data_IF_853101634537
#
_entry.id   IF_853101634537
#
_cell.length_a   1.000
_cell.length_b   1.000
_cell.length_c   1.000
_cell.angle_alpha   90.00
_cell.angle_beta   90.00
_cell.angle_gamma   90.00
#
_symmetry.space_group_name_H-M   'P 1'
#
loop_
_entity.id
_entity.type
_entity.pdbx_description
1 polymer ?
#
# COMPACT_ATOMS: atom_id res chain seq x y z
N UNK A 1 25.44 -1.39 31.76
CA UNK A 1 24.31 -0.40 30.94
C UNK A 1 24.74 0.51 30.66
N UNK A 2 25.72 0.83 30.18
CA UNK A 2 26.38 2.42 29.86
C UNK A 2 26.42 3.09 28.51
N UNK A 3 26.79 2.03 27.84
CA UNK A 3 27.20 1.82 26.40
C UNK A 3 26.30 2.51 25.33
N UNK A 4 25.21 2.62 25.58
CA UNK A 4 23.54 2.59 24.66
C UNK A 4 23.59 4.15 24.39
N UNK A 5 24.13 4.94 25.37
CA UNK A 5 23.76 5.86 25.62
C UNK A 5 24.28 7.24 24.85
N UNK A 6 25.58 7.05 24.44
CA UNK A 6 26.24 7.93 23.71
C UNK A 6 26.35 8.25 21.95
N UNK A 7 25.60 7.16 21.01
CA UNK A 7 25.59 7.16 20.12
C UNK A 7 24.68 7.87 19.26
N UNK A 8 23.37 8.15 20.31
CA UNK A 8 22.00 9.00 19.60
C UNK A 8 22.57 10.71 19.66
N UNK A 9 23.64 10.88 20.61
CA UNK A 9 23.97 12.42 21.07
C UNK A 9 24.45 12.93 19.50
N UNK A 10 25.90 11.71 19.13
CA UNK A 10 26.41 12.25 18.02
C UNK A 10 25.61 12.59 16.46
N UNK A 11 24.40 11.81 16.40
CA UNK A 11 23.48 12.14 15.16
C UNK A 11 22.86 13.61 15.01
N UNK A 12 22.45 14.35 16.32
CA UNK A 12 21.60 15.83 16.25
C UNK A 12 22.77 16.94 16.12
N UNK A 13 24.16 16.48 15.87
CA UNK A 13 25.14 17.86 15.79
C UNK A 13 25.62 17.54 14.26
N UNK A 14 24.77 16.89 13.68
CA UNK A 14 25.39 16.57 11.73
C UNK A 14 24.52 17.48 11.50
N UNK A 15 22.58 17.57 11.63
CA UNK A 15 21.81 17.82 10.95
C UNK A 15 22.09 19.13 10.94
N UNK A 16 22.20 19.66 12.12
CA UNK A 16 22.29 21.45 12.09
C UNK A 16 23.20 22.38 11.19
N UNK A 17 24.44 21.72 10.53
CA UNK A 17 25.21 22.14 10.03
C UNK A 17 25.16 22.50 8.36
N UNK A 18 24.07 21.37 7.73
CA UNK A 18 24.21 21.57 6.26
C UNK A 18 23.37 22.74 6.06
N UNK A 19 22.41 23.07 7.01
CA UNK A 19 21.03 23.93 6.75
C UNK A 19 21.78 25.39 6.71
N UNK A 20 23.09 26.09 6.46
CA UNK A 20 23.50 27.43 6.63
C UNK A 20 24.21 27.95 5.12
N UNK A 21 24.00 26.93 4.22
CA UNK A 21 24.82 27.24 2.87
C UNK A 21 24.09 27.23 1.78
N UNK A 22 22.85 27.58 1.83
CA UNK A 22 22.00 27.76 0.53
C UNK A 22 21.29 28.38 0.49
N UNK A 23 21.53 29.73 1.00
CA UNK A 23 21.21 31.86 0.48
C UNK A 23 22.02 32.45 0.37
N UNK A 24 22.34 32.57 -0.92
CA UNK A 24 22.63 33.17 -2.01
C UNK A 24 22.12 32.83 -3.14
N UNK A 25 21.71 33.63 -4.20
CA UNK A 25 21.81 33.78 -5.59
C UNK A 25 20.51 33.42 -6.04
N UNK A 26 20.03 34.90 -6.32
CA UNK A 26 18.91 35.46 -7.03
C UNK A 26 19.32 35.78 -8.52
N UNK A 27 18.45 35.57 -9.23
CA UNK A 27 18.26 36.65 -10.63
C UNK A 27 17.31 36.04 -11.63
N UNK A 28 16.59 37.06 -11.60
CA UNK A 28 15.44 37.69 -12.83
C UNK A 28 15.82 36.68 -14.24
N UNK A 29 14.81 35.73 -14.91
CA UNK A 29 14.50 36.17 -16.16
C UNK A 29 13.22 35.94 -17.11
N UNK A 30 12.28 36.89 -16.74
CA UNK A 30 10.67 37.20 -17.30
C UNK A 30 11.02 36.48 -19.12
N UNK A 31 9.90 36.57 -19.40
CA UNK A 31 9.35 36.64 -21.16
C UNK A 31 9.08 35.25 -21.35
N UNK A 32 7.98 34.94 -22.07
CA UNK A 32 6.98 35.20 -22.69
C UNK A 32 6.26 34.40 -23.14
N UNK A 33 4.96 35.35 -23.23
CA UNK A 33 3.44 34.67 -24.13
C UNK A 33 3.86 33.89 -24.78
N UNK A 34 2.99 33.21 -25.46
CA UNK A 34 2.83 32.77 -26.92
C UNK A 34 1.37 31.62 -27.22
N UNK A 35 0.66 32.41 -27.33
CA UNK A 35 -0.95 31.56 -27.55
C UNK A 35 -0.79 30.94 -28.90
N UNK A 36 -1.47 29.87 -29.18
CA UNK A 36 -1.90 29.29 -30.50
C UNK A 36 -3.04 28.48 -29.77
N UNK A 37 -4.10 28.21 -29.47
CA UNK A 37 -5.41 27.68 -30.67
C UNK A 37 -5.97 26.70 -30.80
N UNK A 38 -6.45 26.21 -30.27
CA UNK A 38 -7.49 25.67 -30.98
C UNK A 38 -7.44 24.73 -32.43
N UNK A 39 -7.65 23.01 -31.96
CA UNK A 39 -8.32 22.49 -33.38
C UNK A 39 -9.26 21.72 -33.06
N UNK A 40 -10.68 21.43 -33.10
CA UNK A 40 -11.29 19.74 -32.61
C UNK A 40 -11.37 19.90 -34.16
N UNK A 41 -11.32 18.01 -34.45
CA UNK A 41 -12.31 17.84 -35.59
C UNK A 41 -13.06 16.69 -35.09
N UNK A 42 -13.90 16.72 -35.52
CA UNK A 42 -15.63 16.07 -35.51
C UNK A 42 -15.33 14.28 -36.28
N UNK A 43 -16.46 13.68 -34.93
CA UNK A 43 -17.02 12.67 -35.23
C UNK A 43 -17.15 12.19 -36.57
N UNK A 44 -16.67 10.70 -36.41
CA UNK A 44 -17.82 9.21 -37.46
C UNK A 44 -17.71 8.62 -36.13
N UNK A 45 -19.16 8.07 -36.32
CA UNK A 45 -19.77 7.06 -36.01
C UNK A 45 -19.37 5.33 -36.64
N UNK A 46 -18.85 4.30 -36.42
CA UNK A 46 -18.25 3.09 -36.87
C UNK A 46 -18.69 2.09 -35.83
N UNK A 47 -20.00 1.61 -35.93
CA UNK A 47 -20.53 0.68 -35.37
C UNK A 47 -19.97 -0.72 -35.86
N UNK A 48 -19.31 -1.62 -35.03
CA UNK A 48 -19.01 -3.03 -35.29
C UNK A 48 -19.07 -3.70 -33.74
N UNK A 49 -20.18 -3.92 -33.50
CA UNK A 49 -19.78 -5.31 -32.37
C UNK A 49 -19.38 -6.46 -32.89
N UNK A 50 -18.08 -6.74 -31.82
CA UNK A 50 -17.98 -8.11 -32.57
C UNK A 50 -17.90 -8.54 -30.82
N UNK A 51 -18.82 -9.39 -30.68
CA UNK A 51 -18.80 -10.59 -30.03
C UNK A 51 -17.84 -11.47 -29.34
N UNK A 52 -16.64 -11.07 -28.98
CA UNK A 52 -15.82 -12.02 -28.51
C UNK A 52 -16.44 -12.61 -27.36
N UNK A 53 -17.14 -13.83 -27.71
CA UNK A 53 -16.98 -14.93 -27.04
C UNK A 53 -16.22 -15.27 -25.76
N UNK A 54 -16.33 -15.28 -24.31
CA UNK A 54 -16.27 -15.34 -23.36
C UNK A 54 -15.74 -16.86 -22.95
N UNK A 55 -14.12 -17.08 -22.65
CA UNK A 55 -13.76 -17.95 -22.36
C UNK A 55 -13.89 -18.02 -20.50
N UNK A 56 -14.89 -19.01 -19.99
CA UNK A 56 -14.65 -18.83 -18.66
C UNK A 56 -13.65 -19.45 -18.32
N UNK A 57 -12.58 -18.73 -17.84
CA UNK A 57 -11.63 -19.00 -16.62
C UNK A 57 -12.16 -18.13 -15.21
N UNK A 58 -13.37 -18.53 -14.42
CA UNK A 58 -13.63 -17.66 -13.34
C UNK A 58 -12.60 -18.59 -12.47
N UNK A 59 -11.63 -18.09 -12.38
CA UNK A 59 -10.55 -18.34 -11.38
C UNK A 59 -10.20 -16.65 -11.43
N UNK A 60 -10.92 -15.64 -10.74
CA UNK A 60 -10.59 -14.68 -10.58
C UNK A 60 -10.44 -14.55 -8.78
N UNK A 61 -9.09 -14.68 -8.65
CA UNK A 61 -9.55 -14.96 -6.83
C UNK A 61 -9.45 -13.48 -6.43
N UNK A 62 -11.07 -13.65 -6.08
CA UNK A 62 -11.66 -12.34 -5.60
C UNK A 62 -10.49 -11.73 -4.24
N UNK A 63 -10.01 -10.93 -3.82
CA UNK A 63 -9.56 -10.58 -2.75
C UNK A 63 -10.62 -10.62 -1.41
N UNK A 64 -9.90 -11.34 -0.36
CA UNK A 64 -11.46 -11.30 0.69
C UNK A 64 -12.01 -10.23 1.37
N UNK A 65 -12.55 -9.56 1.95
CA UNK A 65 -12.78 -8.46 2.56
C UNK A 65 -12.97 -9.15 4.24
N UNK A 66 -11.94 -8.18 4.84
CA UNK A 66 -12.33 -8.80 6.36
C UNK A 66 -13.12 -7.54 6.81
N UNK A 67 -14.29 -8.40 7.74
CA UNK A 67 -14.77 -7.54 9.20
C UNK A 67 -13.77 -7.49 10.06
N UNK A 68 -14.12 -6.19 11.70
CA UNK A 68 -13.60 -6.94 12.76
C UNK A 68 -13.26 -7.99 13.03
N UNK A 69 -14.82 -8.93 12.78
CA UNK A 69 -14.86 -10.25 13.33
C UNK A 69 -13.93 -11.39 12.83
N UNK A 70 -13.83 -10.77 11.19
CA UNK A 70 -13.32 -12.15 10.39
C UNK A 70 -11.62 -11.87 10.71
N UNK A 71 -11.47 -10.48 10.48
CA UNK A 71 -10.09 -10.41 11.17
C UNK A 71 -9.40 -10.44 12.59
N UNK A 72 -10.31 -10.44 13.66
CA UNK A 72 -9.81 -11.15 14.87
C UNK A 72 -9.49 -13.33 14.64
N UNK A 73 -10.27 -13.31 13.81
CA UNK A 73 -9.71 -14.97 13.97
C UNK A 73 -9.02 -15.44 13.03
N UNK A 74 -8.45 -14.18 11.75
CA UNK A 74 -7.89 -14.70 10.77
C UNK A 74 -6.68 -14.67 10.81
N UNK A 75 -6.62 -13.37 11.00
CA UNK A 75 -5.33 -12.78 11.64
C UNK A 75 -4.64 -12.07 13.04
N UNK A 76 -5.57 -11.84 13.79
CA UNK A 76 -5.18 -10.88 15.21
C UNK A 76 -6.06 -10.98 16.10
N UNK A 77 -6.41 -11.48 17.38
CA UNK A 77 -7.49 -11.45 18.27
C UNK A 77 -6.97 -10.37 19.50
N UNK A 78 -6.96 -8.68 18.58
CA UNK A 78 -6.42 -8.04 19.23
C UNK A 78 -7.40 -7.41 20.52
N UNK A 79 -8.38 -8.64 21.07
CA UNK A 79 -9.35 -7.90 21.97
C UNK A 79 -8.49 -9.01 23.21
N UNK A 80 -8.44 -10.11 23.20
CA UNK A 80 -7.78 -11.41 23.76
C UNK A 80 -6.32 -11.41 23.88
N UNK A 81 -5.92 -10.58 22.52
CA UNK A 81 -4.01 -10.85 22.95
C UNK A 81 -3.90 -9.24 23.05
N UNK A 82 -2.78 -9.04 23.86
CA UNK A 82 -2.03 -7.60 24.14
C UNK A 82 -0.80 -8.04 23.47
N UNK A 83 -0.58 -8.99 23.27
CA UNK A 83 1.02 -9.39 21.96
C UNK A 83 0.58 -9.81 20.64
N UNK A 84 1.33 -9.13 19.67
CA UNK A 84 0.78 -9.28 18.85
C UNK A 84 1.21 -11.17 18.45
N UNK A 85 0.25 -11.51 17.55
CA UNK A 85 0.47 -13.20 17.39
C UNK A 85 -0.78 -13.57 16.38
N UNK A 86 -0.21 -13.65 15.25
CA UNK A 86 -0.68 -13.95 13.96
C UNK A 86 -1.06 -15.50 14.02
N UNK A 87 -2.52 -15.69 13.38
CA UNK A 87 -3.24 -16.62 13.20
C UNK A 87 -3.52 -17.05 12.11
N UNK A 88 -3.22 -16.39 11.15
CA UNK A 88 -3.17 -16.74 10.06
C UNK A 88 -2.65 -17.89 9.29
N UNK A 89 -2.62 -18.90 8.10
CA UNK A 89 -1.84 -19.79 7.85
C UNK A 89 -0.47 -19.57 7.21
N UNK A 90 -0.64 -18.65 6.17
CA UNK A 90 0.26 -17.95 5.30
C UNK A 90 0.47 -16.53 5.95
N UNK A 91 1.77 -16.14 5.39
CA UNK A 91 1.91 -14.71 5.81
C UNK A 91 0.87 -13.88 4.58
N UNK A 92 1.00 -12.11 5.30
CA UNK A 92 -0.32 -11.78 4.81
C UNK A 92 -0.08 -10.90 4.25
N UNK A 93 -0.79 -9.72 3.09
CA UNK A 93 -1.51 -8.43 3.34
C UNK A 93 -2.37 -8.00 3.31
N UNK A 94 -2.46 -6.89 4.05
CA UNK A 94 -4.08 -6.28 3.84
C UNK A 94 -4.11 -4.55 3.67
N UNK A 95 -4.69 -4.48 2.78
CA UNK A 95 -4.86 -3.01 2.28
C UNK A 95 -5.84 -2.26 2.74
N UNK A 96 -5.77 -1.83 3.59
CA UNK A 96 -6.66 -0.39 4.30
C UNK A 96 -7.26 0.29 3.18
N UNK A 97 -8.46 0.49 2.54
CA UNK A 97 -8.72 1.28 1.68
C UNK A 97 -10.30 2.18 1.71
N UNK A 98 -10.76 2.91 0.92
CA UNK A 98 -12.38 3.52 1.07
C UNK A 98 -12.66 3.97 -0.26
N UNK A 99 -13.43 3.24 -0.78
CA UNK A 99 -14.58 3.37 -1.91
C UNK A 99 -14.39 4.55 -2.82
N UNK A 100 -14.10 5.99 -2.07
CA UNK A 100 -13.88 7.06 -2.89
C UNK A 100 -12.42 7.87 -3.27
N UNK A 101 -11.45 6.95 -2.39
CA UNK A 101 -9.93 7.05 -2.31
C UNK A 101 -9.26 6.79 -3.81
N UNK A 102 -9.45 8.05 -4.77
CA UNK A 102 -8.85 7.46 -5.65
C UNK A 102 -7.38 6.95 -6.03
N UNK A 103 -6.12 7.03 -5.19
CA UNK A 103 -4.84 6.16 -4.82
C UNK A 103 -5.11 4.70 -4.61
N UNK A 104 -6.68 4.31 -3.97
CA UNK A 104 -6.89 3.13 -3.93
C UNK A 104 -7.37 2.23 -5.11
N UNK A 105 -7.97 3.04 -5.99
CA UNK A 105 -8.10 2.34 -6.96
C UNK A 105 -7.12 1.99 -7.70
N UNK A 106 -6.08 2.76 -7.38
CA UNK A 106 -4.54 1.86 -8.56
C UNK A 106 -3.76 1.01 -8.03
N UNK A 107 -3.92 0.88 -6.51
CA UNK A 107 -3.96 -0.70 -5.85
C UNK A 107 -4.25 -1.76 -5.96
N UNK A 108 -5.58 -1.49 -5.41
CA UNK A 108 -6.37 -2.61 -5.85
C UNK A 108 -6.18 -4.19 -7.32
N UNK A 109 -5.96 -3.08 -8.10
CA UNK A 109 -6.61 -4.34 -9.32
C UNK A 109 -4.32 -4.85 -9.36
N UNK A 110 -3.57 -4.19 -8.82
CA UNK A 110 -1.81 -4.61 -8.58
C UNK A 110 -2.57 -5.61 -7.30
N UNK A 111 -2.78 -5.94 -6.62
CA UNK A 111 -3.08 -6.47 -5.24
C UNK A 111 -4.39 -7.64 -5.64
N UNK A 112 -5.34 -7.49 -6.48
CA UNK A 112 -5.81 -8.25 -7.42
C UNK A 112 -5.03 -9.57 -7.92
N UNK A 113 -3.67 -8.82 -8.79
CA UNK A 113 -3.71 -9.56 -9.77
C UNK A 113 -2.31 -10.58 -8.82
N UNK A 114 -1.28 -10.12 -8.11
CA UNK A 114 -0.19 -10.56 -6.83
C UNK A 114 -1.46 -11.54 -6.24
N UNK A 115 -2.53 -11.46 -5.63
CA UNK A 115 -3.57 -12.58 -5.10
C UNK A 115 -3.32 -13.79 -6.14
N UNK A 116 -3.22 -14.04 -7.15
CA UNK A 116 -3.54 -15.16 -8.22
C UNK A 116 -1.66 -15.30 -8.49
N UNK A 117 -1.03 -14.45 -8.63
CA UNK A 117 0.56 -14.92 -8.18
C UNK A 117 0.93 -15.27 -7.28
N UNK A 118 0.32 -15.12 -5.67
CA UNK A 118 0.98 -15.65 -4.91
C UNK A 118 0.05 -16.82 -4.10
N UNK A 119 -1.46 -17.42 -4.55
CA UNK A 119 -2.30 -17.97 -4.46
C UNK A 119 -1.52 -19.39 -3.41
N UNK A 120 -2.06 -19.62 -2.28
CA UNK A 120 -1.59 -20.51 -1.50
C UNK A 120 -0.46 -19.88 -1.12
N UNK A 121 0.22 -19.00 -0.94
CA UNK A 121 1.76 -18.78 -0.31
C UNK A 121 1.65 -17.09 0.35
N UNK A 122 1.09 -16.30 -0.49
CA UNK A 122 0.30 -15.12 0.47
C UNK A 122 -0.91 -15.02 0.61
N UNK A 123 -1.37 -14.76 1.55
CA UNK A 123 -2.91 -14.47 1.62
C UNK A 123 -2.95 -12.92 1.88
N UNK A 124 -3.83 -12.22 0.63
CA UNK A 124 -4.15 -11.10 0.50
C UNK A 124 -5.07 -10.28 0.94
N UNK A 125 -6.16 -9.55 1.59
CA UNK A 125 -7.11 -9.04 2.15
C UNK A 125 -7.70 -7.56 1.98
N UNK A 126 -8.66 -7.24 1.96
CA UNK A 126 -8.86 -5.84 1.87
C UNK A 126 -9.96 -5.61 3.05
N UNK A 127 -9.57 -3.98 3.77
CA UNK A 127 -10.61 -3.73 4.96
C UNK A 127 -10.94 -2.26 4.79
N UNK A 128 -12.27 -1.92 3.92
CA UNK A 128 -12.87 -0.67 4.36
C UNK A 128 -12.87 -0.42 5.37
N UNK A 129 -12.10 0.97 5.60
CA UNK A 129 -12.03 1.78 6.77
C UNK A 129 -13.20 2.71 7.31
N UNK A 130 -14.11 3.08 6.42
CA UNK A 130 -15.29 3.46 6.84
C UNK A 130 -16.61 2.31 7.55
N UNK A 131 -16.09 1.41 6.93
CA UNK A 131 -17.10 0.37 7.31
C UNK A 131 -16.78 -0.30 8.78
N UNK A 132 -15.21 -0.51 8.90
CA UNK A 132 -14.22 -1.06 9.57
C UNK A 132 -13.83 0.02 10.48
N UNK A 133 -14.22 1.12 11.23
CA UNK A 133 -13.93 2.63 11.75
C UNK A 133 -12.84 1.61 13.10
N UNK A 134 -13.63 0.55 13.70
CA UNK A 134 -12.55 0.51 15.45
C UNK A 134 -11.29 -0.28 14.48
N UNK A 135 -11.60 -0.69 13.56
CA UNK A 135 -10.55 -1.63 12.98
C UNK A 135 -8.92 -0.77 12.53
N UNK A 136 -9.61 0.03 11.55
CA UNK A 136 -8.89 1.55 11.50
C UNK A 136 -8.17 2.16 12.39
N UNK A 137 -8.96 2.11 13.39
CA UNK A 137 -8.19 2.81 15.04
C UNK A 137 -7.30 1.74 15.86
N UNK A 138 -7.47 0.55 15.69
CA UNK A 138 -6.84 -0.62 16.41
C UNK A 138 -5.39 -0.54 15.52
N UNK A 139 -5.06 0.02 14.28
CA UNK A 139 -3.82 -0.23 14.05
C UNK A 139 -3.23 1.34 13.38
N UNK A 140 -4.11 1.84 14.11
CA UNK A 140 -3.71 3.56 13.92
C UNK A 140 -3.63 3.88 12.47
N UNK A 141 -4.75 3.98 11.47
CA UNK A 141 -4.57 3.80 9.75
C UNK A 141 -5.17 5.51 10.41
N UNK A 142 -3.76 6.47 9.31
CA UNK A 142 -4.60 8.42 9.16
C UNK A 142 -4.55 8.65 7.77
N UNK A 143 -4.13 7.86 6.77
CA UNK A 143 -4.44 7.66 5.72
C UNK A 143 -4.67 6.55 4.92
N UNK A 144 -4.97 6.39 3.58
CA UNK A 144 -5.34 5.40 3.05
C UNK A 144 -4.62 5.55 1.31
N UNK A 145 -4.36 4.97 0.70
CA UNK A 145 -4.03 3.46 0.96
C UNK A 145 -3.01 3.25 2.29
N UNK A 146 -3.42 2.01 2.59
CA UNK A 146 -2.33 2.24 3.98
C UNK A 146 -1.88 0.23 4.00
N UNK A 147 -1.11 -0.33 3.13
CA UNK A 147 -0.82 -1.82 3.37
C UNK A 147 0.38 -1.97 4.98
N UNK A 148 -0.62 -2.82 5.61
CA UNK A 148 0.27 -3.97 6.36
C UNK A 148 0.44 -5.20 5.76
N UNK A 149 1.81 -5.40 6.11
CA UNK A 149 2.79 -6.27 5.76
C UNK A 149 2.68 -7.64 6.84
N UNK A 150 2.38 -8.81 6.96
CA UNK A 150 2.14 -9.64 7.98
C UNK A 150 3.13 -10.52 7.46
N UNK A 151 4.31 -10.90 8.56
CA UNK A 151 5.18 -12.11 7.99
C UNK A 151 4.56 -13.11 8.99
N UNK A 152 5.10 -14.49 8.70
CA UNK A 152 4.43 -15.79 9.34
C UNK A 152 5.03 -15.33 10.85
N UNK A 153 6.33 -15.00 10.96
CA UNK A 153 6.94 -14.97 12.31
C UNK A 153 7.56 -13.37 12.58
N UNK A 154 7.42 -12.98 13.73
CA UNK A 154 7.45 -11.44 13.68
C UNK A 154 6.71 -10.57 14.04
N UNK A 155 6.98 -9.23 13.93
CA UNK A 155 5.85 -7.90 13.75
C UNK A 155 5.64 -7.52 12.31
N UNK A 156 4.25 -7.52 12.50
CA UNK A 156 3.86 -6.86 11.46
C UNK A 156 3.89 -5.06 11.34
N UNK A 157 4.39 -4.91 9.42
CA UNK A 157 4.55 -3.29 8.98
C UNK A 157 4.02 -3.04 8.19
N UNK A 158 3.82 -1.99 8.56
CA UNK A 158 2.69 -1.12 7.94
C UNK A 158 3.61 -0.03 6.74
N UNK A 159 2.97 0.17 5.42
CA UNK A 159 3.28 1.29 4.42
C UNK A 159 2.04 2.11 4.19
N UNK A 160 2.58 3.04 4.13
CA UNK A 160 1.47 4.02 3.98
C UNK A 160 1.51 5.07 2.47
N UNK A 161 0.47 5.11 1.96
CA UNK A 161 0.51 5.40 0.79
C UNK A 161 0.34 4.61 -0.50
N UNK A 162 0.11 4.77 -2.22
CA UNK A 162 -0.29 3.84 -2.83
C UNK A 162 1.32 3.59 -3.35
N UNK A 163 1.41 2.39 -3.62
CA UNK A 163 2.46 1.31 -4.25
C UNK A 163 2.60 0.60 -5.46
N UNK A 164 3.55 0.89 -6.42
CA UNK A 164 3.63 0.25 -7.50
C UNK A 164 3.96 -1.67 -7.78
N UNK A 165 3.80 -1.78 -8.32
CA UNK A 165 3.83 -3.37 -7.94
C UNK A 165 5.19 -3.84 -8.20
N UNK A 166 6.25 -3.61 -8.56
CA UNK A 166 7.94 -4.19 -8.00
C UNK A 166 7.91 -3.17 -6.58
N UNK A 167 7.08 -3.05 -6.21
CA UNK A 167 7.51 -2.29 -4.83
C UNK A 167 6.61 -3.57 -3.74
N UNK A 168 5.33 -3.83 -4.38
CA UNK A 168 5.27 -5.38 -3.86
C UNK A 168 5.60 -6.22 -3.88
N UNK A 169 6.24 -6.68 -4.76
CA UNK A 169 6.75 -7.99 -5.13
C UNK A 169 8.22 -7.71 -4.18
N UNK A 170 9.04 -6.72 -4.25
CA UNK A 170 9.79 -6.36 -3.17
C UNK A 170 9.26 -6.51 -1.55
N UNK A 171 8.62 -6.10 -1.44
CA UNK A 171 8.00 -6.16 -0.09
C UNK A 171 7.62 -7.74 0.24
N UNK A 172 6.85 -8.04 -0.28
CA UNK A 172 6.62 -10.04 -0.27
C UNK A 172 7.88 -10.40 -0.16
N UNK A 173 8.98 -10.40 -1.05
CA UNK A 173 10.25 -11.44 -1.05
C UNK A 173 11.24 -10.95 -0.01
N UNK A 174 10.86 -9.41 0.64
CA UNK A 174 11.69 -8.92 1.81
C UNK A 174 11.10 -9.07 3.65
N UNK A 175 10.19 -9.40 3.52
CA UNK A 175 9.13 -8.84 4.40
C UNK A 175 8.09 -10.72 4.74
N UNK A 176 7.50 -11.27 3.88
CA UNK A 176 6.49 -11.94 3.88
C UNK A 176 7.47 -13.36 3.84
N UNK A 177 8.32 -13.40 2.65
CA UNK A 177 8.64 -14.72 2.33
C UNK A 177 10.56 -15.00 2.54
N UNK A 178 10.54 -14.12 3.44
CA UNK A 178 12.77 -14.41 4.10
C UNK A 178 11.89 -15.46 4.26
N UNK A 179 12.74 -16.70 3.92
CA UNK A 179 13.58 -17.56 5.01
C UNK A 179 14.51 -17.72 5.90
N UNK A 180 13.56 -17.58 7.02
CA UNK A 180 14.78 -17.44 8.23
C UNK A 180 15.68 -18.77 8.28
N UNK A 181 16.97 -18.92 7.87
CA UNK A 181 17.65 -19.77 7.95
C UNK A 181 18.38 -20.30 9.09
#
# INVERSE_FOLDING_TARGET
>A
MIIAINKICSMKRYINTVMIFSLIAGMSVLISCSKKEEQKPDLKTGSETKSIKNSNNNNKTKMEHLTAETFKSKVFDYEKNKEWKFEGKNPAIIDFYADWCGPCKMVAPVLEELSGEYDGKVDIYKVDTEAEQELAAVFGIRSIPSILFIPKTGQPQMSAGAMQKDGFVQAINEILLVQNN
#
